data_IF_446808571386
#
_entry.id   IF_446808571386
#
_cell.length_a   1.000
_cell.length_b   1.000
_cell.length_c   1.000
_cell.angle_alpha   90.00
_cell.angle_beta   90.00
_cell.angle_gamma   90.00
#
_symmetry.space_group_name_H-M   'P 1'
#
loop_
_entity.id
_entity.type
_entity.pdbx_description
1 polymer ?
#
# COMPACT_ATOMS: atom_id res chain seq x y z
N UNK A 1 39.65 26.99 19.39
CA UNK A 1 38.15 27.17 20.05
C UNK A 1 37.80 28.37 20.50
N UNK A 2 37.18 28.77 20.24
CA UNK A 2 36.90 30.54 20.40
C UNK A 2 35.77 30.25 21.38
N UNK A 3 36.03 31.46 22.41
CA UNK A 3 35.29 31.59 23.82
C UNK A 3 34.07 32.13 23.52
N UNK A 4 33.48 33.03 22.90
CA UNK A 4 32.28 33.88 22.35
C UNK A 4 32.20 33.47 20.78
N UNK A 5 30.64 33.53 20.77
CA UNK A 5 29.89 32.68 19.60
C UNK A 5 30.34 33.89 18.31
N UNK A 6 29.91 35.07 18.76
CA UNK A 6 30.13 36.13 17.86
C UNK A 6 31.07 36.90 17.33
N UNK A 7 32.44 36.17 17.67
CA UNK A 7 34.14 36.59 16.85
C UNK A 7 34.33 35.75 16.59
N UNK A 8 33.41 34.37 16.52
CA UNK A 8 35.15 33.02 15.73
C UNK A 8 34.67 33.12 14.08
N UNK A 9 35.77 33.12 13.64
CA UNK A 9 36.24 32.94 11.95
C UNK A 9 35.35 32.46 11.62
N UNK A 10 34.15 32.37 10.76
CA UNK A 10 33.03 31.39 9.84
C UNK A 10 33.04 31.62 8.67
N UNK A 11 32.41 30.70 7.56
CA UNK A 11 31.88 30.84 6.28
C UNK A 11 30.45 30.63 6.37
N UNK A 12 29.95 31.94 5.95
CA UNK A 12 28.17 31.58 6.00
C UNK A 12 27.91 32.25 4.27
N UNK A 13 26.69 31.88 4.33
CA UNK A 13 25.88 32.72 3.03
C UNK A 13 26.12 31.91 1.36
N UNK A 14 26.32 30.80 1.35
CA UNK A 14 26.76 29.81 0.39
C UNK A 14 25.74 30.29 -1.43
N UNK A 15 26.13 31.05 -2.07
CA UNK A 15 25.61 31.09 -3.86
C UNK A 15 26.18 30.80 -4.56
N UNK A 16 25.41 30.23 -5.56
CA UNK A 16 24.15 29.53 -5.04
C UNK A 16 23.64 28.42 -4.12
N UNK A 17 22.54 28.15 -3.49
CA UNK A 17 22.25 27.18 -2.72
C UNK A 17 21.95 26.02 -3.38
N UNK A 18 21.47 26.02 -4.86
CA UNK A 18 20.91 24.83 -5.20
C UNK A 18 22.60 24.32 -6.10
N UNK A 19 22.72 23.30 -6.14
CA UNK A 19 23.53 22.76 -6.88
C UNK A 19 23.21 21.22 -7.43
N UNK A 20 23.38 21.28 -9.32
CA UNK A 20 23.30 20.08 -9.73
C UNK A 20 24.24 19.04 -9.68
N UNK A 21 23.67 17.88 -9.35
CA UNK A 21 24.18 16.50 -9.78
C UNK A 21 25.11 16.48 -11.15
N UNK A 22 26.57 16.05 -11.37
CA UNK A 22 27.14 15.65 -12.28
C UNK A 22 27.68 16.95 -13.15
N UNK A 23 27.58 18.17 -12.61
CA UNK A 23 27.99 19.80 -13.27
C UNK A 23 28.76 20.49 -12.01
N UNK A 24 29.69 20.45 -12.41
CA UNK A 24 30.83 21.49 -11.79
C UNK A 24 30.42 23.02 -11.16
N UNK A 25 29.89 23.09 -10.08
CA UNK A 25 28.97 25.26 -10.05
C UNK A 25 29.83 25.50 -9.26
N UNK A 26 30.49 26.84 -9.39
CA UNK A 26 31.28 27.75 -8.47
C UNK A 26 30.34 28.05 -7.49
N UNK A 27 30.90 27.86 -6.28
CA UNK A 27 30.12 28.43 -4.81
C UNK A 27 31.09 29.82 -4.75
N UNK A 28 30.02 31.10 -4.34
CA UNK A 28 30.91 31.90 -3.38
C UNK A 28 30.29 32.10 -2.35
N UNK A 29 30.96 32.55 -1.05
CA UNK A 29 30.47 32.39 0.04
C UNK A 29 31.23 34.08 0.83
N UNK A 30 30.91 34.15 1.80
CA UNK A 30 31.25 35.02 2.67
C UNK A 30 31.94 34.38 3.89
N UNK A 31 33.07 35.43 4.36
CA UNK A 31 34.09 35.22 5.81
C UNK A 31 33.69 35.61 6.23
N UNK A 32 33.66 35.83 7.84
CA UNK A 32 33.08 36.56 8.55
C UNK A 32 34.13 36.69 9.75
N UNK A 33 34.72 37.81 10.26
CA UNK A 33 35.92 37.58 11.11
C UNK A 33 37.50 37.05 10.79
N UNK A 34 37.86 37.05 9.87
CA UNK A 34 38.95 36.48 9.18
C UNK A 34 39.94 37.30 8.96
N UNK A 35 40.25 38.58 9.75
CA UNK A 35 41.27 40.07 9.55
C UNK A 35 42.33 39.04 9.84
N UNK A 36 42.73 38.17 10.95
CA UNK A 36 43.97 37.35 11.43
C UNK A 36 44.24 36.11 10.71
N UNK A 37 43.54 36.18 9.23
CA UNK A 37 43.61 35.00 8.61
C UNK A 37 43.77 35.44 7.00
N UNK A 38 44.29 36.99 6.60
CA UNK A 38 44.03 37.21 5.27
C UNK A 38 45.21 36.54 4.77
N UNK A 39 46.05 36.07 5.04
CA UNK A 39 47.12 35.32 4.48
C UNK A 39 47.54 33.70 4.41
N UNK A 40 46.36 33.17 4.87
CA UNK A 40 45.63 32.00 4.84
C UNK A 40 45.31 31.29 3.79
N UNK A 41 45.72 30.23 3.26
CA UNK A 41 44.85 29.36 2.13
C UNK A 41 43.92 27.97 2.50
N UNK A 42 43.20 28.04 2.52
CA UNK A 42 41.96 27.81 2.93
C UNK A 42 41.26 26.12 1.92
N UNK A 43 41.26 25.68 2.16
CA UNK A 43 40.47 23.92 1.54
C UNK A 43 39.10 24.14 1.99
N UNK A 44 38.30 23.84 0.97
CA UNK A 44 36.81 23.12 0.96
C UNK A 44 35.96 21.80 0.76
N UNK A 45 35.91 21.10 1.52
CA UNK A 45 35.48 19.34 1.75
C UNK A 45 34.09 19.59 2.15
N UNK A 46 33.58 17.96 1.83
CA UNK A 46 32.25 18.00 2.53
C UNK A 46 32.40 16.09 2.42
N UNK A 47 31.77 15.47 3.51
CA UNK A 47 31.34 13.87 3.10
C UNK A 47 31.68 13.15 1.75
N UNK A 48 30.16 13.80 1.03
CA UNK A 48 30.60 13.33 -0.17
C UNK A 48 31.84 13.97 -1.62
N UNK A 49 32.48 14.27 -1.17
CA UNK A 49 33.82 14.46 -1.73
C UNK A 49 35.16 13.37 -1.53
N UNK A 50 34.70 12.34 -0.87
CA UNK A 50 34.92 10.85 -0.79
C UNK A 50 36.88 11.54 -0.07
N UNK A 51 37.11 12.44 0.73
CA UNK A 51 38.09 13.33 1.29
C UNK A 51 38.69 13.67 0.49
N UNK A 52 38.61 13.79 -0.56
CA UNK A 52 38.78 15.25 -1.99
C UNK A 52 38.77 16.32 -1.03
N UNK A 53 39.23 17.09 -0.86
CA UNK A 53 39.13 18.92 -0.53
C UNK A 53 39.61 19.79 -2.11
N UNK A 54 39.13 20.64 -2.11
CA UNK A 54 38.89 21.53 -3.15
C UNK A 54 40.36 22.91 -2.50
N UNK A 55 40.65 24.15 -3.39
CA UNK A 55 41.29 25.27 -2.82
C UNK A 55 40.01 25.96 -3.08
N UNK A 56 40.33 26.93 -1.68
CA UNK A 56 39.11 28.29 -1.92
C UNK A 56 39.83 29.39 -2.64
N UNK A 57 39.64 30.50 -2.80
CA UNK A 57 40.18 31.33 -3.41
C UNK A 57 39.41 32.53 -2.81
N UNK A 58 40.03 33.40 -2.43
CA UNK A 58 39.87 34.93 -2.02
C UNK A 58 39.43 36.01 -2.93
N UNK A 59 38.52 36.31 -2.89
CA UNK A 59 37.66 37.07 -4.01
C UNK A 59 37.62 38.63 -3.44
N UNK A 60 37.01 39.53 -4.23
CA UNK A 60 37.18 40.68 -3.88
C UNK A 60 36.67 40.78 -2.38
N UNK A 61 36.97 41.98 -1.53
CA UNK A 61 36.82 42.23 0.05
C UNK A 61 36.50 40.94 1.06
N UNK A 62 35.30 40.56 1.57
CA UNK A 62 35.11 39.41 2.58
C UNK A 62 34.84 38.33 1.69
N UNK A 63 34.48 38.24 0.55
CA UNK A 63 34.08 37.13 -0.42
C UNK A 63 35.00 36.21 -0.77
N UNK A 64 34.63 35.00 -0.48
CA UNK A 64 35.60 33.44 -1.24
C UNK A 64 34.99 32.68 -2.05
N UNK A 65 35.69 31.99 -2.99
CA UNK A 65 35.27 31.21 -4.06
C UNK A 65 35.51 29.34 -3.75
N UNK A 66 34.75 28.79 -4.40
CA UNK A 66 35.36 27.39 -4.76
C UNK A 66 34.41 26.86 -6.53
N UNK A 67 35.60 26.54 -6.56
CA UNK A 67 35.24 26.34 -8.67
C UNK A 67 34.20 25.40 -9.15
N UNK A 68 33.79 25.03 -7.78
CA UNK A 68 32.96 23.35 -8.06
C UNK A 68 33.39 21.80 -8.11
N UNK A 69 32.50 21.41 -7.87
CA UNK A 69 33.09 19.48 -7.73
C UNK A 69 31.89 19.20 -8.37
N UNK A 70 32.95 18.00 -9.40
CA UNK A 70 31.52 16.83 -9.74
C UNK A 70 30.61 16.05 -8.93
N UNK A 71 29.88 16.15 -8.36
CA UNK A 71 29.22 15.39 -7.27
C UNK A 71 28.58 13.95 -7.65
N UNK A 72 28.76 13.24 -7.39
CA UNK A 72 27.93 11.74 -7.63
C UNK A 72 26.71 11.29 -6.51
N UNK A 73 25.57 11.74 -6.97
CA UNK A 73 24.50 11.20 -5.96
C UNK A 73 22.85 10.93 -6.30
N UNK A 74 22.62 9.64 -5.94
CA UNK A 74 21.18 9.18 -6.76
C UNK A 74 20.26 8.51 -5.61
N UNK A 75 20.45 8.44 -4.45
CA UNK A 75 19.63 8.01 -4.12
C UNK A 75 18.28 8.70 -3.78
N UNK A 76 18.29 9.65 -3.90
CA UNK A 76 17.08 10.80 -3.52
C UNK A 76 17.34 11.78 -4.44
N UNK A 77 16.02 12.24 -4.81
CA UNK A 77 15.68 13.99 -5.92
C UNK A 77 16.75 14.92 -5.65
N UNK A 78 17.05 14.99 -4.03
CA UNK A 78 17.61 16.37 -3.36
C UNK A 78 18.34 15.40 -1.93
N UNK A 79 19.34 16.31 -1.46
CA UNK A 79 19.97 16.13 -0.30
C UNK A 79 20.57 17.38 0.36
N UNK A 80 20.60 17.70 1.75
CA UNK A 80 21.52 18.58 2.12
C UNK A 80 22.57 18.29 2.30
N UNK A 81 24.27 19.34 2.01
CA UNK A 81 25.26 19.38 2.56
C UNK A 81 25.76 19.93 2.66
N UNK A 82 26.74 19.87 3.99
CA UNK A 82 27.24 21.22 4.67
C UNK A 82 28.63 20.76 4.21
N UNK A 83 29.00 21.96 3.90
CA UNK A 83 30.68 21.89 3.55
C UNK A 83 31.63 22.73 4.81
N UNK A 84 32.51 21.89 4.92
CA UNK A 84 33.32 21.87 5.64
C UNK A 84 34.63 22.97 5.47
N UNK A 85 35.07 24.20 5.69
CA UNK A 85 36.71 24.80 5.10
C UNK A 85 37.34 24.44 6.56
N UNK A 86 38.60 24.27 6.11
CA UNK A 86 39.85 23.74 6.94
C UNK A 86 41.46 24.61 6.41
N UNK A 87 41.85 25.00 7.02
CA UNK A 87 42.65 26.05 7.33
C UNK A 87 44.30 24.66 6.85
N UNK A 88 45.23 25.23 5.40
CA UNK A 88 45.64 24.51 4.66
C UNK A 88 46.93 24.01 5.81
N UNK A 89 47.26 25.17 6.90
CA UNK A 89 48.25 25.27 7.21
C UNK A 89 48.56 24.44 8.80
N UNK A 90 47.41 24.86 9.59
CA UNK A 90 47.01 24.35 10.69
C UNK A 90 46.49 22.48 11.07
N UNK A 91 45.72 22.29 9.56
CA UNK A 91 45.00 21.33 9.80
C UNK A 91 43.46 21.27 10.07
N UNK A 92 42.97 22.33 10.82
CA UNK A 92 42.07 22.49 11.61
C UNK A 92 40.74 22.77 10.52
N UNK A 93 39.36 22.00 11.06
CA UNK A 93 38.97 22.42 10.08
C UNK A 93 37.84 24.03 11.26
N UNK A 94 37.43 24.79 10.56
CA UNK A 94 36.23 25.87 11.00
C UNK A 94 35.11 25.35 11.04
N UNK A 95 34.49 25.97 11.97
CA UNK A 95 32.75 26.21 11.80
C UNK A 95 32.49 26.93 10.63
N UNK A 96 31.47 26.35 10.08
CA UNK A 96 30.94 26.56 8.48
C UNK A 96 29.70 26.47 8.84
N UNK A 97 28.77 27.26 7.91
CA UNK A 97 27.40 27.02 8.23
C UNK A 97 26.95 26.83 6.35
N UNK A 98 28.05 26.37 5.88
CA UNK A 98 27.71 26.44 4.21
C UNK A 98 27.04 25.52 3.58
N UNK A 99 25.44 25.26 4.06
CA UNK A 99 24.60 24.60 3.92
C UNK A 99 23.79 24.89 2.14
N UNK A 100 24.41 23.83 1.62
CA UNK A 100 23.34 23.90 0.34
C UNK A 100 22.87 22.82 -0.17
N UNK A 101 22.07 22.51 -1.02
CA UNK A 101 21.30 21.37 -1.52
C UNK A 101 21.67 20.69 -2.78
N UNK A 102 22.30 19.80 -2.95
CA UNK A 102 22.37 18.76 -4.08
C UNK A 102 21.02 18.34 -4.74
N UNK A 103 21.10 18.29 -5.82
CA UNK A 103 19.58 18.10 -6.62
C UNK A 103 20.21 17.24 -7.60
N UNK A 104 18.97 16.04 -7.64
CA UNK A 104 19.82 15.22 -9.01
C UNK A 104 18.37 15.55 -10.29
N UNK A 105 18.19 15.77 -11.12
CA UNK A 105 17.38 16.08 -12.57
C UNK A 105 17.07 14.65 -12.36
N UNK A 106 17.31 13.63 -12.57
CA UNK A 106 17.04 12.21 -13.29
C UNK A 106 16.25 10.98 -12.04
N UNK A 107 16.55 11.28 -10.92
CA UNK A 107 15.66 10.53 -10.48
C UNK A 107 14.07 11.32 -9.77
N UNK A 108 13.63 10.24 -9.90
CA UNK A 108 12.00 10.09 -9.70
C UNK A 108 11.58 10.70 -11.39
N UNK A 109 12.44 10.99 -12.16
CA UNK A 109 12.09 11.66 -13.74
C UNK A 109 12.76 10.66 -15.22
N UNK A 110 11.87 9.71 -15.09
CA UNK A 110 12.07 8.49 -16.23
C UNK A 110 11.84 8.53 -17.32
N UNK A 111 10.77 9.72 -17.40
CA UNK A 111 10.41 9.89 -18.52
C UNK A 111 10.53 11.60 -19.41
N UNK A 112 10.18 11.61 -19.90
CA UNK A 112 10.12 13.17 -20.56
C UNK A 112 9.05 14.05 -20.14
N UNK A 113 8.07 13.77 -20.27
CA UNK A 113 6.66 14.34 -19.12
C UNK A 113 7.19 14.35 -17.69
N UNK A 114 7.59 13.51 -16.89
CA UNK A 114 8.27 13.63 -15.69
C UNK A 114 9.49 14.78 -15.33
N UNK A 115 10.50 14.39 -16.31
CA UNK A 115 11.11 15.67 -16.57
C UNK A 115 10.72 16.98 -16.43
N UNK A 116 10.25 17.30 -17.69
CA UNK A 116 9.33 18.49 -17.89
C UNK A 116 8.27 18.82 -16.60
N UNK A 117 7.74 18.59 -15.71
CA UNK A 117 6.85 18.52 -15.05
C UNK A 117 7.88 19.03 -13.51
N UNK A 118 9.19 18.92 -13.26
CA UNK A 118 10.04 19.38 -12.85
C UNK A 118 10.08 20.92 -12.64
N UNK A 119 9.78 21.78 -11.19
CA UNK A 119 10.19 22.76 -11.17
C UNK A 119 11.14 23.42 -12.11
N UNK A 120 10.63 24.85 -12.20
CA UNK A 120 11.75 25.40 -13.52
C UNK A 120 13.37 26.07 -12.43
N UNK A 121 12.78 26.08 -10.86
CA UNK A 121 14.33 26.11 -10.38
C UNK A 121 15.39 25.65 -10.78
N UNK A 122 15.38 23.90 -10.88
CA UNK A 122 16.09 23.29 -11.40
C UNK A 122 16.64 22.89 -12.74
N UNK A 123 15.96 23.60 -13.66
CA UNK A 123 16.45 23.33 -14.44
C UNK A 123 16.89 22.40 -15.69
N UNK A 124 15.79 21.23 -15.35
CA UNK A 124 16.15 20.05 -15.65
C UNK A 124 15.48 20.22 -16.86
N UNK A 125 16.21 19.38 -17.95
CA UNK A 125 15.70 19.34 -19.51
C UNK A 125 15.65 18.17 -19.54
N UNK A 126 14.68 17.39 -20.73
CA UNK A 126 14.70 16.35 -20.99
C UNK A 126 16.02 15.90 -22.30
N UNK A 127 16.97 15.09 -22.24
CA UNK A 127 18.11 15.60 -23.47
C UNK A 127 17.81 13.83 -24.52
N UNK A 128 16.96 13.78 -25.22
CA UNK A 128 16.11 13.26 -26.06
C UNK A 128 17.64 12.08 -26.76
N UNK A 129 18.77 12.46 -26.88
CA UNK A 129 19.89 11.55 -27.18
C UNK A 129 20.40 10.58 -26.42
N UNK A 130 20.23 11.42 -24.72
CA UNK A 130 20.64 10.31 -24.11
C UNK A 130 19.32 9.72 -23.07
N UNK A 131 18.19 9.86 -23.84
CA UNK A 131 16.88 9.77 -23.16
C UNK A 131 16.60 9.51 -21.71
N UNK A 132 17.41 10.74 -20.87
CA UNK A 132 17.79 11.05 -19.94
C UNK A 132 16.78 12.49 -19.50
N UNK A 133 16.14 12.81 -17.89
CA UNK A 133 16.24 13.87 -17.44
C UNK A 133 17.78 14.52 -17.13
N UNK A 134 18.31 15.55 -17.55
CA UNK A 134 19.47 16.02 -16.94
C UNK A 134 19.08 17.64 -16.40
N UNK A 135 20.30 18.01 -16.13
CA UNK A 135 20.67 19.40 -16.04
C UNK A 135 20.96 20.34 -17.46
N UNK A 136 20.23 21.42 -17.48
CA UNK A 136 20.21 22.01 -18.78
C UNK A 136 21.96 21.89 -19.72
N UNK A 137 22.53 22.52 -18.82
CA UNK A 137 23.91 22.51 -19.40
C UNK A 137 24.55 21.29 -19.88
N UNK A 138 24.16 20.39 -19.20
CA UNK A 138 24.97 18.62 -19.50
C UNK A 138 24.32 18.62 -20.28
N UNK A 139 22.93 18.76 -21.65
CA UNK A 139 22.71 18.52 -22.55
C UNK A 139 22.96 19.43 -23.86
N UNK A 140 23.82 18.32 -24.29
CA UNK A 140 24.65 19.11 -25.97
C UNK A 140 23.42 19.32 -26.87
N UNK A 141 22.00 18.85 -26.89
CA UNK A 141 20.62 19.00 -27.98
C UNK A 141 19.87 19.80 -27.22
N UNK A 142 19.59 20.77 -26.51
CA UNK A 142 18.37 21.25 -25.95
C UNK A 142 17.44 21.88 -27.42
N UNK A 143 17.54 21.40 -28.81
CA UNK A 143 16.79 21.80 -29.79
C UNK A 143 15.51 21.06 -29.73
N UNK A 144 15.40 19.87 -28.90
CA UNK A 144 14.46 19.07 -29.43
C UNK A 144 13.94 19.01 -28.12
N UNK A 145 12.89 19.66 -27.97
CA UNK A 145 12.31 19.56 -26.77
C UNK A 145 10.66 18.93 -26.59
N UNK A 146 10.97 18.12 -27.86
CA UNK A 146 9.19 17.04 -28.25
C UNK A 146 9.10 16.05 -27.49
N UNK A 147 8.27 15.89 -26.01
CA UNK A 147 8.18 14.41 -25.62
C UNK A 147 8.16 13.10 -26.91
N UNK A 148 8.64 12.20 -26.09
CA UNK A 148 8.08 10.93 -27.47
C UNK A 148 6.61 10.85 -27.49
N UNK A 149 6.17 9.35 -28.26
CA UNK A 149 4.93 9.45 -27.94
C UNK A 149 4.55 7.94 -26.85
N UNK A 150 3.61 8.25 -26.06
CA UNK A 150 2.88 7.51 -24.38
C UNK A 150 3.27 6.14 -25.04
N UNK A 151 3.50 5.79 -23.92
CA UNK A 151 3.57 4.51 -23.83
C UNK A 151 3.00 3.66 -22.81
N UNK A 152 1.85 2.44 -23.25
CA UNK A 152 0.95 1.69 -22.22
C UNK A 152 2.09 0.76 -21.77
N UNK A 153 2.24 0.43 -20.34
CA UNK A 153 2.78 -0.59 -20.26
C UNK A 153 1.91 -1.79 -19.38
N UNK A 154 0.79 -1.49 -18.56
CA UNK A 154 -0.22 -2.19 -18.00
C UNK A 154 -1.43 -1.35 -18.25
N UNK A 155 -2.67 -2.44 -17.68
CA UNK A 155 -4.04 -1.76 -17.64
C UNK A 155 -4.40 -2.74 -16.71
N UNK A 156 -4.86 -1.76 -15.64
CA UNK A 156 -5.94 -2.66 -14.38
C UNK A 156 -7.25 -2.35 -14.19
N UNK A 157 -8.73 -3.31 -13.98
CA UNK A 157 -7.94 -4.53 -14.95
C UNK A 157 -8.35 -4.30 -16.00
N UNK A 158 -7.76 -5.93 -16.81
CA UNK A 158 -7.77 -6.31 -17.94
C UNK A 158 -9.62 -6.60 -18.65
N UNK A 159 -9.97 -6.75 -17.34
CA UNK A 159 -11.61 -7.34 -17.59
C UNK A 159 -12.60 -6.39 -17.76
N UNK A 160 -13.50 -6.30 -17.91
CA UNK A 160 -14.81 -5.23 -17.66
C UNK A 160 -16.08 -5.95 -18.51
N UNK A 161 -17.30 -5.69 -17.61
CA UNK A 161 -18.18 -5.96 -17.46
C UNK A 161 -18.80 -5.40 -19.48
N UNK A 162 -19.61 -6.33 -19.98
CA UNK A 162 -20.12 -5.46 -21.22
C UNK A 162 -21.03 -4.45 -21.61
N UNK A 163 -21.50 -3.79 -20.05
CA UNK A 163 -22.69 -2.30 -19.56
C UNK A 163 -21.50 -1.47 -19.36
N UNK A 164 -19.96 -1.50 -19.26
CA UNK A 164 -18.90 -0.95 -18.93
C UNK A 164 -19.38 -0.41 -17.32
N UNK A 165 -18.98 0.51 -16.86
CA UNK A 165 -19.62 1.50 -15.73
C UNK A 165 -18.29 1.19 -14.54
N UNK A 166 -17.25 0.16 -15.09
CA UNK A 166 -16.27 0.40 -14.14
C UNK A 166 -15.03 1.08 -14.51
N UNK A 167 -13.94 1.40 -13.74
CA UNK A 167 -12.88 2.45 -13.80
C UNK A 167 -11.66 1.51 -14.10
N UNK A 168 -11.12 1.89 -15.28
CA UNK A 168 -9.95 1.17 -15.59
C UNK A 168 -8.71 2.46 -15.05
N UNK A 169 -7.64 1.51 -15.03
CA UNK A 169 -6.05 2.87 -14.80
C UNK A 169 -5.27 1.68 -15.80
N UNK A 170 -4.79 2.92 -16.78
CA UNK A 170 -4.29 2.62 -17.46
C UNK A 170 -2.23 3.26 -17.51
N UNK A 171 -1.70 2.14 -17.13
CA UNK A 171 -0.07 2.55 -16.78
C UNK A 171 0.85 2.60 -17.72
N UNK A 172 2.05 4.19 -17.67
CA UNK A 172 2.73 4.16 -18.86
C UNK A 172 3.58 4.94 -18.05
N UNK A 173 4.24 5.68 -19.21
CA UNK A 173 5.15 6.86 -19.87
C UNK A 173 4.56 7.86 -20.70
N UNK A 174 5.27 9.01 -20.34
CA UNK A 174 4.98 9.78 -21.50
C UNK A 174 3.12 10.33 -21.23
N UNK A 175 2.89 10.41 -20.40
CA UNK A 175 1.04 10.10 -20.23
C UNK A 175 0.47 11.66 -20.43
N UNK A 176 1.30 12.87 -20.48
CA UNK A 176 1.12 14.17 -20.05
C UNK A 176 1.50 14.36 -18.90
N UNK A 177 2.22 16.00 -18.79
CA UNK A 177 2.15 16.79 -17.99
C UNK A 177 1.08 17.05 -16.69
N UNK A 178 0.29 17.38 -17.42
CA UNK A 178 -0.35 18.12 -16.62
C UNK A 178 -2.04 16.88 -17.11
N UNK A 179 -2.93 16.74 -16.52
CA UNK A 179 -4.94 16.07 -16.56
C UNK A 179 -5.23 16.19 -17.77
N UNK A 180 -5.30 17.44 -18.16
CA UNK A 180 -5.77 18.45 -19.67
C UNK A 180 -4.99 18.11 -20.73
N UNK A 181 -4.20 17.55 -20.72
CA UNK A 181 -3.09 16.88 -21.99
C UNK A 181 -4.38 15.57 -22.23
N UNK A 182 -4.47 15.02 -21.73
CA UNK A 182 -5.55 13.99 -21.70
C UNK A 182 -6.74 14.47 -22.65
N UNK A 183 -6.27 13.95 -23.86
CA UNK A 183 -7.40 14.39 -25.49
C UNK A 183 -8.87 13.43 -25.45
N UNK A 184 -7.85 12.27 -25.54
CA UNK A 184 -9.24 10.76 -25.99
C UNK A 184 -8.67 10.05 -25.26
N UNK A 185 -9.67 8.86 -24.79
CA UNK A 185 -9.10 7.41 -24.68
C UNK A 185 -10.08 6.39 -24.99
N UNK A 186 -9.59 5.35 -26.03
CA UNK A 186 -10.35 4.36 -25.95
C UNK A 186 -10.27 3.36 -25.73
N UNK A 187 -10.89 2.38 -26.03
CA UNK A 187 -11.02 1.11 -25.08
C UNK A 187 -11.62 -0.20 -25.89
N UNK A 188 -10.87 -0.47 -26.32
CA UNK A 188 -11.64 -1.87 -27.77
C UNK A 188 -12.10 -1.27 -28.57
N UNK A 189 -11.98 0.05 -29.07
CA UNK A 189 -12.35 1.20 -29.77
C UNK A 189 -13.80 2.01 -29.17
N UNK A 190 -14.06 1.75 -27.91
CA UNK A 190 -14.98 2.47 -27.68
C UNK A 190 -14.85 3.48 -26.44
N UNK A 191 -15.30 4.89 -26.42
CA UNK A 191 -15.30 5.88 -25.58
C UNK A 191 -15.29 5.65 -24.29
N UNK A 192 -13.70 6.22 -23.63
CA UNK A 192 -13.28 5.71 -22.05
C UNK A 192 -13.42 7.24 -22.01
N UNK A 193 -14.12 7.66 -20.66
CA UNK A 193 -14.58 8.81 -19.84
C UNK A 193 -13.18 8.90 -18.84
N UNK A 194 -12.32 10.17 -19.34
CA UNK A 194 -11.37 10.21 -18.24
C UNK A 194 -11.78 10.97 -16.88
N UNK A 195 -10.87 10.43 -16.01
CA UNK A 195 -11.23 10.81 -14.42
C UNK A 195 -9.93 11.70 -13.81
N UNK A 196 -10.00 12.75 -14.53
CA UNK A 196 -9.10 13.35 -14.15
C UNK A 196 -8.74 13.64 -12.79
N UNK A 197 -9.89 13.84 -11.38
CA UNK A 197 -8.92 13.84 -9.98
C UNK A 197 -8.39 12.77 -9.73
N UNK A 198 -7.93 11.39 -10.76
CA UNK A 198 -7.20 10.01 -10.39
C UNK A 198 -5.98 9.93 -11.20
N UNK A 199 -5.76 11.24 -11.64
CA UNK A 199 -4.54 11.37 -13.09
C UNK A 199 -3.27 11.45 -11.87
N UNK A 200 -1.94 10.49 -12.51
CA UNK A 200 -1.28 10.81 -11.71
C UNK A 200 0.00 11.28 -13.06
N UNK A 201 0.79 12.52 -12.70
CA UNK A 201 1.70 12.83 -13.93
C UNK A 201 2.63 12.18 -14.53
N UNK A 202 2.13 11.45 -15.86
CA UNK A 202 2.72 10.64 -16.97
C UNK A 202 2.68 9.33 -16.02
N UNK A 203 2.63 8.75 -15.44
CA UNK A 203 2.72 7.38 -14.94
C UNK A 203 1.51 6.70 -15.19
N UNK A 204 -0.43 7.46 -14.81
CA UNK A 204 -1.10 6.79 -15.06
C UNK A 204 -2.40 7.41 -15.20
N UNK A 205 -3.05 7.24 -16.02
CA UNK A 205 -4.19 7.84 -16.43
C UNK A 205 -5.68 6.78 -16.12
N UNK A 206 -6.66 7.31 -15.41
CA UNK A 206 -7.97 6.28 -14.66
C UNK A 206 -8.88 6.89 -15.68
N UNK A 207 -10.11 6.01 -16.61
CA UNK A 207 -11.05 6.30 -17.16
C UNK A 207 -11.85 4.94 -16.70
N UNK A 208 -13.43 5.99 -17.05
CA UNK A 208 -14.80 5.19 -16.74
C UNK A 208 -15.22 4.18 -18.06
N UNK A 209 -15.17 3.02 -18.16
CA UNK A 209 -15.63 2.59 -19.32
C UNK A 209 -17.13 2.55 -19.65
N UNK A 210 -17.16 2.48 -21.13
CA UNK A 210 -18.34 2.76 -21.77
C UNK A 210 -19.16 1.09 -21.62
N UNK A 211 -20.69 1.17 -22.21
CA UNK A 211 -20.94 0.61 -23.18
C UNK A 211 -20.58 -0.56 -24.39
N UNK A 212 -20.21 -1.55 -24.23
CA UNK A 212 -19.74 -2.05 -25.82
C UNK A 212 -20.90 -2.39 -26.36
N UNK A 213 -20.98 -1.78 -27.70
CA UNK A 213 -21.84 -2.14 -28.78
C UNK A 213 -21.95 -3.44 -29.45
N UNK A 214 -22.81 -4.19 -29.62
CA UNK A 214 -23.04 -5.21 -30.22
C UNK A 214 -22.45 -6.20 -31.11
N UNK A 215 -22.21 -5.08 -32.14
CA UNK A 215 -21.48 -5.93 -33.45
C UNK A 215 -19.56 -5.25 -33.32
N UNK A 216 -19.45 -4.66 -31.72
CA UNK A 216 -17.30 -4.66 -32.04
C UNK A 216 -17.26 -6.03 -30.93
N UNK A 217 -15.88 -5.66 -31.41
CA UNK A 217 -14.75 -6.90 -31.26
C UNK A 217 -14.53 -6.82 -29.78
N UNK A 218 -15.37 -7.55 -28.88
CA UNK A 218 -14.99 -8.15 -27.14
C UNK A 218 -13.83 -7.52 -27.14
N UNK A 219 -13.29 -7.72 -27.40
CA UNK A 219 -11.16 -7.55 -26.92
C UNK A 219 -10.35 -7.17 -27.95
N UNK A 220 -9.77 -5.58 -27.43
CA UNK A 220 -9.58 -5.05 -27.93
C UNK A 220 -7.94 -4.15 -27.37
N UNK A 221 -7.23 -3.34 -28.11
CA UNK A 221 -6.37 -2.49 -27.89
C UNK A 221 -7.05 -1.33 -26.86
N UNK A 222 -5.99 -0.43 -25.76
CA UNK A 222 -6.31 0.95 -25.52
C UNK A 222 -5.37 1.57 -25.82
N UNK A 223 -6.18 2.49 -25.95
CA UNK A 223 -5.44 3.94 -26.81
C UNK A 223 -5.83 5.66 -26.38
N UNK A 224 -4.70 6.08 -25.78
CA UNK A 224 -4.69 7.31 -25.24
C UNK A 224 -4.11 8.66 -26.75
N UNK A 225 -4.96 9.25 -26.63
CA UNK A 225 -4.27 10.55 -27.39
C UNK A 225 -4.32 11.46 -26.59
N UNK A 226 -2.75 12.14 -26.64
CA UNK A 226 -2.38 13.24 -25.35
C UNK A 226 -2.17 14.46 -26.48
N UNK A 227 -2.20 15.69 -25.58
CA UNK A 227 -1.74 16.97 -26.45
C UNK A 227 -0.43 16.73 -27.39
N UNK A 228 -0.65 17.89 -28.44
CA UNK A 228 0.73 17.60 -29.64
C UNK A 228 0.59 16.45 -30.57
N UNK A 229 -0.88 15.42 -30.89
CA UNK A 229 -1.20 14.55 -31.59
C UNK A 229 -0.72 13.23 -31.27
N UNK A 230 0.51 13.26 -30.33
CA UNK A 230 0.70 12.12 -29.91
C UNK A 230 -0.53 11.09 -29.34
N UNK A 231 0.15 9.71 -29.67
CA UNK A 231 -0.50 8.27 -29.46
C UNK A 231 0.00 7.21 -28.99
N UNK A 232 -0.75 6.52 -27.59
CA UNK A 232 -0.07 5.27 -27.22
C UNK A 232 -1.11 4.43 -27.58
N UNK A 233 -0.27 3.50 -27.84
CA UNK A 233 -1.54 1.79 -28.33
C UNK A 233 -0.74 0.97 -27.32
N UNK A 234 -1.94 0.29 -26.05
CA UNK A 234 -1.64 -0.96 -25.96
C UNK A 234 -0.71 -1.91 -26.08
N UNK A 235 0.34 -2.64 -26.56
CA UNK A 235 0.18 -4.46 -26.71
C UNK A 235 -0.72 -4.79 -26.31
N UNK A 236 -0.88 -5.49 -25.46
CA UNK A 236 -1.94 -6.16 -24.27
C UNK A 236 -3.27 -5.47 -24.41
N UNK A 237 -4.45 -6.44 -24.60
CA UNK A 237 -6.16 -6.28 -25.04
C UNK A 237 -6.62 -6.11 -23.71
N UNK A 238 -7.57 -5.19 -23.81
CA UNK A 238 -8.70 -5.09 -22.35
C UNK A 238 -9.75 -6.15 -23.09
N UNK A 239 -10.49 -6.79 -22.40
CA UNK A 239 -11.74 -7.86 -23.13
C UNK A 239 -13.01 -7.56 -22.31
N UNK A 240 -14.09 -7.37 -22.78
CA UNK A 240 -15.11 -7.15 -22.27
C UNK A 240 -15.87 -8.90 -22.36
N UNK A 241 -16.24 -9.17 -20.82
CA UNK A 241 -17.10 -10.53 -20.85
C UNK A 241 -18.12 -9.96 -19.29
N UNK A 242 -19.15 -10.69 -19.58
CA UNK A 242 -19.63 -10.79 -18.39
C UNK A 242 -19.68 -12.15 -17.32
N UNK A 243 -19.53 -11.35 -15.99
CA UNK A 243 -19.19 -12.42 -14.76
C UNK A 243 -20.48 -13.43 -14.41
N UNK A 244 -20.66 -14.88 -14.65
CA UNK A 244 -21.14 -15.91 -14.42
C UNK A 244 -21.10 -16.26 -13.30
N UNK A 245 -21.93 -15.98 -12.18
CA UNK A 245 -21.80 -16.74 -10.67
C UNK A 245 -22.33 -18.29 -10.86
N UNK A 246 -21.93 -19.25 -10.28
CA UNK A 246 -23.27 -20.23 -10.67
C UNK A 246 -23.18 -21.22 -9.60
N UNK A 247 -22.40 -21.21 -8.58
CA UNK A 247 -22.94 -21.74 -7.06
C UNK A 247 -21.97 -20.70 -5.63
N UNK A 248 -22.63 -21.44 -4.89
CA UNK A 248 -22.13 -20.92 -2.96
C UNK A 248 -21.97 -22.04 -2.44
N UNK A 249 -20.58 -21.78 -1.60
CA UNK A 249 -20.47 -22.75 -0.65
C UNK A 249 -19.52 -21.83 0.81
N UNK A 250 -20.30 -22.48 1.85
CA UNK A 250 -21.15 -23.61 2.18
C UNK A 250 -23.20 -22.56 2.20
N UNK A 251 -23.91 -23.39 1.96
CA UNK A 251 -25.27 -22.73 1.47
C UNK A 251 -26.26 -22.23 2.74
N UNK A 252 -25.51 -22.36 3.96
CA UNK A 252 -26.09 -21.93 5.10
C UNK A 252 -25.18 -21.26 6.16
N UNK A 253 -25.43 -20.73 7.09
CA UNK A 253 -24.70 -19.80 8.23
C UNK A 253 -25.76 -19.48 9.49
N UNK A 254 -24.89 -18.85 10.70
CA UNK A 254 -25.72 -18.77 11.52
C UNK A 254 -26.13 -16.98 11.17
N UNK A 255 -27.65 -16.82 11.55
CA UNK A 255 -28.49 -15.08 11.74
C UNK A 255 -27.47 -14.09 11.85
N UNK A 256 -26.32 -14.43 13.09
CA UNK A 256 -25.27 -13.04 13.70
C UNK A 256 -24.55 -13.16 12.10
N UNK A 257 -24.35 -14.28 11.23
CA UNK A 257 -23.54 -13.64 10.37
C UNK A 257 -22.22 -14.54 10.65
N UNK A 258 -21.19 -13.45 10.30
CA UNK A 258 -19.60 -14.08 9.82
C UNK A 258 -18.88 -15.24 8.98
N UNK A 259 -19.96 -16.15 8.00
CA UNK A 259 -19.87 -17.31 7.09
C UNK A 259 -18.78 -16.64 6.35
N UNK A 260 -17.66 -16.99 6.12
CA UNK A 260 -17.38 -17.21 4.55
C UNK A 260 -17.74 -17.57 3.84
N UNK A 261 -18.48 -17.38 2.80
CA UNK A 261 -19.19 -18.15 1.31
C UNK A 261 -18.14 -17.68 0.23
N UNK A 262 -17.91 -18.66 -0.35
CA UNK A 262 -17.17 -19.16 -1.83
C UNK A 262 -18.05 -18.75 -2.79
N UNK A 263 -18.17 -18.13 -3.85
CA UNK A 263 -19.42 -17.80 -5.07
C UNK A 263 -18.03 -18.38 -5.58
N UNK A 264 -18.78 -19.09 -6.79
CA UNK A 264 -17.54 -19.95 -7.52
C UNK A 264 -18.67 -19.87 -9.54
N UNK A 265 -17.93 -19.74 -10.38
CA UNK A 265 -18.53 -19.46 -11.71
C UNK A 265 -17.26 -19.29 -12.89
N UNK A 266 -17.84 -18.39 -14.03
CA UNK A 266 -16.75 -18.15 -14.85
C UNK A 266 -16.95 -16.75 -15.14
N UNK A 267 -15.85 -15.87 -15.23
CA UNK A 267 -15.20 -14.50 -15.42
C UNK A 267 -15.98 -13.77 -14.29
N UNK A 268 -15.83 -14.38 -13.19
CA UNK A 268 -15.82 -13.59 -12.09
C UNK A 268 -14.70 -12.53 -11.55
N UNK A 269 -13.28 -12.51 -12.01
CA UNK A 269 -12.63 -11.59 -12.32
C UNK A 269 -12.57 -10.76 -13.10
N UNK A 270 -14.15 -9.76 -13.30
CA UNK A 270 -14.06 -8.65 -14.45
C UNK A 270 -14.30 -7.35 -14.07
N UNK A 271 -13.26 -7.63 -13.16
CA UNK A 271 -13.30 -5.74 -12.47
C UNK A 271 -12.37 -5.71 -11.80
N UNK A 272 -12.21 -4.75 -11.05
CA UNK A 272 -11.34 -4.84 -9.83
C UNK A 272 -12.17 -4.57 -8.36
N UNK A 273 -11.31 -5.08 -7.28
CA UNK A 273 -12.45 -5.27 -6.07
C UNK A 273 -12.85 -4.65 -5.47
N UNK A 274 -12.74 -3.20 -5.62
CA UNK A 274 -12.85 -1.96 -5.12
C UNK A 274 -14.45 -1.65 -5.68
N UNK A 275 -14.27 -2.51 -7.19
CA UNK A 275 -15.64 -2.10 -7.92
C UNK A 275 -17.07 -3.21 -7.63
N UNK A 276 -16.19 -3.93 -6.58
CA UNK A 276 -17.49 -5.21 -6.07
C UNK A 276 -18.02 -5.20 -4.84
N UNK A 277 -19.07 -5.41 -5.12
CA UNK A 277 -20.26 -5.34 -3.97
C UNK A 277 -20.72 -6.57 -4.03
N UNK A 278 -20.87 -7.54 -3.05
CA UNK A 278 -21.92 -8.76 -2.47
C UNK A 278 -22.95 -8.57 -1.79
N UNK A 279 -24.42 -9.12 -1.67
CA UNK A 279 -25.29 -9.26 -1.15
C UNK A 279 -25.94 -10.19 -0.82
N UNK A 280 -26.95 -10.81 0.69
CA UNK A 280 -27.30 -11.78 0.27
C UNK A 280 -28.65 -11.61 1.08
N UNK A 281 -29.74 -11.72 -0.27
CA UNK A 281 -30.52 -10.72 -0.30
C UNK A 281 -30.57 -9.27 0.14
N UNK A 282 -30.79 -8.58 1.10
CA UNK A 282 -30.32 -7.11 1.83
C UNK A 282 -29.21 -7.14 2.35
N UNK A 283 -28.86 -8.18 3.00
CA UNK A 283 -27.84 -8.26 3.69
C UNK A 283 -26.03 -8.19 3.14
N UNK A 284 -25.52 -7.05 3.66
CA UNK A 284 -24.34 -7.00 2.96
C UNK A 284 -23.27 -7.65 2.99
N UNK A 285 -21.99 -8.46 2.14
CA UNK A 285 -21.34 -9.78 2.30
C UNK A 285 -19.68 -8.77 2.00
N UNK A 286 -19.24 -9.11 3.20
CA UNK A 286 -17.78 -7.83 2.73
C UNK A 286 -16.88 -8.95 1.90
N UNK A 287 -16.40 -8.31 0.84
CA UNK A 287 -15.41 -8.94 -0.10
C UNK A 287 -14.29 -9.52 0.30
N UNK A 288 -13.49 -10.82 1.08
CA UNK A 288 -12.53 -10.58 1.26
C UNK A 288 -11.49 -11.29 0.66
N UNK A 289 -11.74 -11.55 -0.56
CA UNK A 289 -10.90 -12.19 -1.96
C UNK A 289 -11.79 -12.27 -3.22
N UNK A 290 -10.84 -11.96 -3.69
CA UNK A 290 -11.48 -11.45 -5.29
C UNK A 290 -10.35 -12.07 -6.36
N UNK A 291 -11.33 -13.22 -7.17
CA UNK A 291 -10.42 -13.55 -8.40
C UNK A 291 -11.30 -14.45 -9.31
N UNK A 292 -10.86 -15.56 -9.25
CA UNK A 292 -11.50 -16.63 -9.60
C UNK A 292 -12.54 -17.12 -9.35
N UNK A 293 -12.50 -16.74 -8.07
CA UNK A 293 -13.90 -17.24 -7.20
C UNK A 293 -13.74 -16.33 -6.14
N UNK A 294 -15.05 -15.54 -5.63
CA UNK A 294 -15.36 -14.71 -4.70
C UNK A 294 -15.52 -15.23 -3.23
N UNK A 295 -14.63 -14.96 -2.15
CA UNK A 295 -14.62 -15.13 -0.97
C UNK A 295 -15.24 -13.85 -0.24
N UNK A 296 -16.66 -14.00 0.58
CA UNK A 296 -16.97 -12.69 1.31
C UNK A 296 -17.42 -12.86 2.51
N UNK A 297 -17.45 -12.25 3.54
CA UNK A 297 -18.16 -12.73 4.99
C UNK A 297 -19.26 -12.07 5.05
N UNK A 298 -20.31 -12.97 5.42
CA UNK A 298 -22.24 -12.50 5.53
C UNK A 298 -22.19 -11.47 6.78
N UNK A 299 -22.60 -10.28 6.69
CA UNK A 299 -23.27 -9.73 7.70
C UNK A 299 -24.30 -10.17 8.83
N UNK A 300 -24.79 -9.74 9.37
CA UNK A 300 -25.84 -10.09 10.38
C UNK A 300 -26.72 -9.85 9.66
N UNK A 301 -27.73 -10.60 10.42
CA UNK A 301 -29.06 -10.45 9.62
C UNK A 301 -30.23 -10.11 10.52
N UNK A 302 -29.99 -9.06 10.52
CA UNK A 302 -31.06 -8.34 11.53
C UNK A 302 -32.71 -8.52 11.52
N UNK A 303 -32.99 -9.15 10.48
CA UNK A 303 -34.87 -9.11 10.33
C UNK A 303 -35.26 -10.23 11.70
N UNK A 304 -36.10 -10.13 12.24
CA UNK A 304 -36.59 -10.64 13.90
C UNK A 304 -37.08 -12.24 12.93
N UNK A 305 -37.47 -11.92 12.04
CA UNK A 305 -37.83 -13.91 11.68
C UNK A 305 -36.81 -14.54 10.72
N UNK A 306 -36.68 -15.15 10.64
CA UNK A 306 -35.40 -16.46 9.95
C UNK A 306 -36.58 -16.55 8.16
N UNK A 307 -35.35 -16.29 7.30
CA UNK A 307 -36.21 -17.10 6.12
C UNK A 307 -36.13 -18.40 5.64
N UNK A 308 -37.49 -18.61 5.39
CA UNK A 308 -38.30 -19.89 5.31
C UNK A 308 -37.58 -20.28 3.83
N UNK A 309 -37.08 -19.44 3.04
CA UNK A 309 -36.43 -19.98 2.15
C UNK A 309 -34.78 -19.52 1.27
N UNK A 310 -34.38 -20.17 0.72
CA UNK A 310 -32.56 -19.68 0.84
C UNK A 310 -32.98 -18.70 -0.32
N UNK A 311 -32.07 -17.12 0.20
CA UNK A 311 -31.91 -15.89 -0.61
C UNK A 311 -31.05 -16.15 -1.23
N UNK A 312 -31.23 -15.18 -2.80
CA UNK A 312 -30.47 -15.04 -3.78
C UNK A 312 -28.94 -14.22 -2.98
N UNK A 313 -27.97 -14.79 -3.68
CA UNK A 313 -26.42 -13.97 -3.50
C UNK A 313 -26.48 -13.24 -4.66
N UNK A 314 -26.60 -12.04 -4.68
CA UNK A 314 -26.09 -10.76 -5.65
C UNK A 314 -24.98 -10.22 -5.76
N UNK A 315 -24.41 -10.26 -6.80
CA UNK A 315 -22.95 -9.45 -7.02
C UNK A 315 -23.12 -8.32 -7.96
N UNK A 316 -22.47 -7.28 -7.50
CA UNK A 316 -22.58 -5.75 -8.63
C UNK A 316 -21.20 -5.54 -8.84
N UNK A 317 -21.25 -5.47 -10.09
CA UNK A 317 -20.19 -4.92 -10.83
C UNK A 317 -20.04 -3.28 -11.48
N UNK A 318 -18.80 -2.37 -10.54
CA UNK A 318 -19.26 -1.63 -11.34
C UNK A 318 -20.42 -0.43 -10.81
N UNK A 319 -21.21 0.25 -11.59
CA UNK A 319 -22.39 1.10 -11.65
C UNK A 319 -23.52 0.02 -12.08
N UNK A 320 -22.83 -0.70 -13.32
CA UNK A 320 -24.21 -0.68 -14.13
C UNK A 320 -24.48 -2.59 -14.31
N UNK A 321 -23.71 -3.55 -14.10
CA UNK A 321 -23.67 -4.72 -14.01
C UNK A 321 -24.17 -5.39 -12.62
N UNK A 322 -25.03 -5.97 -12.57
CA UNK A 322 -25.81 -6.66 -11.64
C UNK A 322 -26.00 -8.21 -11.78
N UNK A 323 -25.24 -9.25 -11.28
CA UNK A 323 -25.64 -11.05 -11.44
C UNK A 323 -25.71 -11.40 -10.26
N UNK A 324 -26.19 -12.67 -10.35
CA UNK A 324 -27.04 -13.67 -9.01
C UNK A 324 -26.95 -14.85 -9.06
N UNK A 325 -26.70 -15.61 -7.84
CA UNK A 325 -26.69 -17.06 -7.87
C UNK A 325 -28.14 -16.77 -6.96
N UNK A 326 -29.15 -17.60 -7.85
CA UNK A 326 -30.98 -17.71 -7.37
C UNK A 326 -30.44 -18.56 -6.51
N UNK A 327 -31.28 -18.69 -5.18
CA UNK A 327 -32.05 -19.70 -4.02
C UNK A 327 -30.36 -20.27 -3.36
N UNK A 328 -29.07 -19.61 -2.84
CA UNK A 328 -28.30 -19.95 -3.15
C UNK A 328 -27.80 -20.12 -1.39
N UNK A 329 -28.30 -19.38 -0.31
CA UNK A 329 -27.85 -19.09 0.65
C UNK A 329 -28.85 -18.65 1.74
N UNK A 330 -29.14 -19.75 2.91
CA UNK A 330 -29.97 -19.54 4.21
C UNK A 330 -29.30 -18.92 5.91
N UNK A 331 -29.41 -18.39 6.30
CA UNK A 331 -29.57 -17.94 7.46
C UNK A 331 -30.54 -19.12 8.42
N UNK A 332 -29.55 -19.39 9.66
CA UNK A 332 -30.17 -20.28 10.46
C UNK A 332 -29.70 -20.00 11.56
N UNK A 333 -30.54 -20.56 12.55
CA UNK A 333 -30.32 -20.11 13.89
C UNK A 333 -29.60 -20.53 14.58
N UNK A 334 -28.59 -19.52 15.35
CA UNK A 334 -27.35 -19.19 16.16
C UNK A 334 -26.99 -20.67 16.75
N UNK A 335 -25.66 -21.12 16.38
CA UNK A 335 -25.41 -22.14 17.69
C UNK A 335 -25.36 -21.90 18.93
N UNK A 336 -25.50 -22.88 20.30
CA UNK A 336 -25.72 -22.90 21.05
C UNK A 336 -24.93 -24.06 21.74
N UNK A 337 -24.48 -23.57 22.86
CA UNK A 337 -23.79 -24.40 23.97
C UNK A 337 -24.53 -25.04 24.94
N UNK A 338 -24.54 -26.33 25.28
CA UNK A 338 -25.81 -26.75 26.00
C UNK A 338 -24.84 -27.31 27.47
N UNK A 339 -23.84 -28.02 27.44
CA UNK A 339 -23.22 -28.93 28.16
C UNK A 339 -21.54 -28.75 27.73
N UNK A 340 -20.39 -28.62 28.80
CA UNK A 340 -19.09 -28.73 28.93
C UNK A 340 -18.63 -29.57 29.57
N UNK A 341 -18.07 -31.11 29.54
CA UNK A 341 -17.51 -32.05 30.22
C UNK A 341 -16.13 -32.14 29.89
N UNK A 342 -15.24 -31.84 30.52
CA UNK A 342 -15.19 -31.48 32.28
C UNK A 342 -15.41 -30.12 31.96
N UNK A 343 -16.02 -29.87 32.92
CA UNK A 343 -16.37 -28.17 33.70
C UNK A 343 -14.89 -27.63 33.81
N UNK A 344 -13.49 -28.23 34.10
CA UNK A 344 -13.30 -27.72 34.85
C UNK A 344 -11.78 -28.24 34.42
N UNK A 345 -10.64 -27.60 34.38
CA UNK A 345 -9.65 -27.78 33.25
C UNK A 345 -8.07 -27.40 34.27
N UNK A 346 -6.70 -27.97 34.04
CA UNK A 346 -6.02 -27.76 35.04
C UNK A 346 -5.57 -26.10 34.20
N UNK A 347 -4.79 -25.10 35.28
CA UNK A 347 -4.38 -23.96 34.38
C UNK A 347 -3.26 -23.98 33.64
N UNK A 348 -2.69 -25.02 33.39
CA UNK A 348 -1.55 -25.60 33.23
C UNK A 348 -2.55 -25.75 31.19
N UNK A 349 -3.50 -26.04 31.27
CA UNK A 349 -4.16 -26.76 30.41
C UNK A 349 -3.97 -28.08 30.11
N UNK A 350 -4.06 -28.65 28.84
CA UNK A 350 -3.60 -29.88 28.57
C UNK A 350 -4.68 -31.19 28.73
N UNK A 351 -6.37 -30.74 28.56
CA UNK A 351 -7.27 -31.36 28.99
C UNK A 351 -8.24 -31.14 27.87
N UNK A 352 -8.45 -32.49 27.10
CA UNK A 352 -9.58 -31.59 26.35
C UNK A 352 -11.11 -31.94 26.74
N UNK A 353 -11.79 -30.81 26.48
CA UNK A 353 -12.76 -30.45 27.17
C UNK A 353 -14.15 -30.51 26.27
N UNK A 354 -14.75 -31.63 25.79
CA UNK A 354 -16.00 -32.00 25.07
C UNK A 354 -17.12 -30.55 25.39
N UNK A 355 -17.56 -30.57 24.40
CA UNK A 355 -18.65 -29.18 24.31
C UNK A 355 -19.82 -29.89 23.59
N UNK A 356 -20.80 -29.92 23.97
CA UNK A 356 -21.84 -30.10 23.50
C UNK A 356 -22.84 -29.14 23.42
N UNK A 357 -23.87 -28.81 22.60
CA UNK A 357 -24.84 -28.33 21.78
C UNK A 357 -25.42 -28.52 20.81
N UNK A 358 -25.98 -27.23 20.10
CA UNK A 358 -26.40 -27.14 18.58
C UNK A 358 -25.95 -26.51 17.59
N UNK A 359 -26.02 -26.50 16.56
CA UNK A 359 -25.77 -25.83 15.31
C UNK A 359 -23.85 -25.22 14.62
N UNK A 360 -23.45 -26.37 15.28
CA UNK A 360 -21.54 -26.47 15.44
C UNK A 360 -21.56 -26.43 13.71
N UNK A 361 -22.44 -27.31 12.96
CA UNK A 361 -22.26 -27.83 11.01
C UNK A 361 -22.36 -25.96 11.20
N UNK A 362 -22.57 -25.27 11.37
CA UNK A 362 -23.10 -23.87 10.81
C UNK A 362 -21.87 -22.94 10.79
N UNK A 363 -20.68 -23.58 11.71
CA UNK A 363 -19.71 -22.51 11.39
C UNK A 363 -18.50 -23.30 11.40
N UNK A 364 -17.26 -22.38 10.68
CA UNK A 364 -16.33 -22.60 9.93
C UNK A 364 -15.28 -23.11 10.89
N UNK A 365 -15.28 -22.15 12.06
CA UNK A 365 -14.43 -22.30 12.85
C UNK A 365 -14.97 -21.87 14.53
N UNK A 366 -14.09 -22.44 15.64
CA UNK A 366 -14.77 -22.51 16.72
C UNK A 366 -13.17 -22.18 17.42
N UNK A 367 -13.02 -21.36 17.98
CA UNK A 367 -12.34 -20.87 19.35
C UNK A 367 -12.98 -21.04 20.82
N UNK A 368 -11.96 -21.61 21.51
CA UNK A 368 -12.36 -21.80 22.64
C UNK A 368 -11.60 -20.82 23.74
N UNK A 369 -12.78 -19.66 24.41
CA UNK A 369 -12.22 -18.37 25.24
C UNK A 369 -12.20 -19.08 26.74
N UNK A 370 -11.58 -18.91 27.47
CA UNK A 370 -11.35 -18.97 29.09
C UNK A 370 -10.63 -18.06 29.43
N UNK A 371 -11.50 -17.53 30.33
CA UNK A 371 -11.48 -15.89 31.70
C UNK A 371 -11.03 -16.07 33.24
N UNK A 372 -9.96 -16.07 33.56
CA UNK A 372 -9.89 -16.11 35.13
C UNK A 372 -10.13 -15.20 36.02
N UNK A 373 -10.01 -15.37 37.18
CA UNK A 373 -10.39 -14.06 37.86
C UNK A 373 -9.00 -13.02 38.32
N UNK A 374 -8.26 -13.22 37.57
CA UNK A 374 -7.03 -12.10 37.36
C UNK A 374 -6.77 -12.23 36.56
N UNK A 375 -6.46 -13.30 35.23
CA UNK A 375 -6.08 -13.27 33.83
C UNK A 375 -6.91 -13.53 32.71
N UNK A 376 -6.61 -12.87 31.22
CA UNK A 376 -7.44 -13.36 30.27
C UNK A 376 -6.05 -14.16 29.55
N UNK A 377 -6.35 -15.31 28.72
CA UNK A 377 -5.77 -16.35 27.81
C UNK A 377 -6.56 -16.47 26.58
N UNK A 378 -6.08 -15.87 25.67
CA UNK A 378 -7.14 -15.92 24.38
C UNK A 378 -6.22 -17.47 23.74
N UNK A 379 -6.87 -18.15 22.97
CA UNK A 379 -6.35 -19.76 22.29
C UNK A 379 -6.63 -19.14 21.03
N UNK A 380 -5.33 -19.81 20.57
CA UNK A 380 -5.03 -19.37 19.04
C UNK A 380 -5.56 -20.37 18.54
N UNK A 381 -6.47 -19.70 16.96
CA UNK A 381 -7.26 -20.19 15.95
C UNK A 381 -6.70 -21.75 15.91
N UNK A 382 -7.83 -22.65 16.52
CA UNK A 382 -8.24 -23.87 15.36
C UNK A 382 -8.70 -23.88 14.12
N UNK A 383 -8.13 -23.87 13.07
CA UNK A 383 -7.98 -23.71 11.88
C UNK A 383 -9.25 -25.50 11.45
N UNK A 384 -10.19 -25.04 11.07
CA UNK A 384 -10.72 -26.33 10.38
C UNK A 384 -10.03 -26.44 9.26
N UNK A 385 -8.91 -27.35 9.24
CA UNK A 385 -8.19 -28.48 8.47
C UNK A 385 -9.04 -29.72 8.13
N UNK A 386 -10.02 -29.60 8.14
CA UNK A 386 -10.81 -30.88 7.18
C UNK A 386 -9.98 -32.38 7.53
N UNK A 387 -9.90 -32.24 9.30
CA UNK A 387 -9.58 -33.68 9.83
C UNK A 387 -10.25 -33.38 11.13
N UNK A 388 -10.76 -32.66 11.64
CA UNK A 388 -11.46 -33.12 12.75
C UNK A 388 -12.35 -34.52 12.59
N UNK A 389 -12.21 -35.59 13.13
CA UNK A 389 -12.93 -36.72 13.29
C UNK A 389 -13.89 -36.44 13.38
N UNK A 390 -15.18 -36.42 12.32
CA UNK A 390 -16.53 -36.62 12.67
C UNK A 390 -16.95 -37.96 13.56
N UNK A 391 -17.09 -37.42 14.76
CA UNK A 391 -17.58 -38.61 15.77
C UNK A 391 -19.21 -38.20 15.25
N UNK A 392 -19.21 -38.42 14.60
CA UNK A 392 -21.33 -38.90 13.98
C UNK A 392 -22.38 -38.28 14.60
N UNK A 393 -21.99 -36.69 15.08
CA UNK A 393 -23.20 -36.60 16.26
C UNK A 393 -23.29 -35.10 15.56
N UNK A 394 -23.84 -34.11 15.36
CA UNK A 394 -24.17 -33.17 15.15
C UNK A 394 -23.75 -31.95 15.87
N UNK A 395 -23.42 -32.56 17.41
CA UNK A 395 -23.59 -31.70 18.69
C UNK A 395 -22.45 -31.95 19.40
N UNK A 396 -21.41 -32.33 18.90
CA UNK A 396 -20.17 -32.20 19.78
C UNK A 396 -18.82 -31.98 19.33
N UNK A 397 -18.27 -30.64 20.07
CA UNK A 397 -16.89 -30.22 19.13
C UNK A 397 -16.02 -30.82 20.79
N UNK A 398 -14.47 -30.98 20.65
CA UNK A 398 -13.42 -31.53 20.97
C UNK A 398 -12.37 -30.24 21.42
N UNK A 399 -12.42 -29.81 22.50
CA UNK A 399 -11.35 -28.47 22.14
C UNK A 399 -9.97 -29.00 23.35
N UNK A 400 -8.58 -28.41 23.02
CA UNK A 400 -7.75 -28.48 24.04
C UNK A 400 -7.31 -27.15 24.85
N UNK A 401 -7.55 -27.13 25.99
CA UNK A 401 -7.09 -26.19 26.86
C UNK A 401 -5.69 -25.88 26.81
N UNK A 402 -4.65 -24.75 26.79
CA UNK A 402 -3.43 -24.53 27.05
C UNK A 402 -2.94 -23.22 27.22
N UNK A 403 -1.95 -22.97 27.88
CA UNK A 403 -1.62 -21.56 28.80
C UNK A 403 -1.00 -20.83 27.82
N UNK A 404 -1.33 -19.39 27.78
CA UNK A 404 -0.09 -18.58 26.84
C UNK A 404 0.59 -18.01 27.22
N UNK A 405 1.31 -18.29 27.98
CA UNK A 405 2.59 -17.89 28.37
C UNK A 405 4.04 -18.85 28.82
N UNK A 406 4.78 -19.14 27.92
CA UNK A 406 5.54 -20.32 28.09
C UNK A 406 6.53 -20.12 28.83
N UNK A 407 6.58 -18.91 29.59
CA UNK A 407 7.57 -19.04 31.35
C UNK A 407 6.38 -19.21 32.37
N UNK A 408 5.50 -18.69 32.67
CA UNK A 408 4.52 -19.01 33.77
C UNK A 408 3.81 -20.94 33.63
N UNK A 409 3.99 -21.12 32.13
CA UNK A 409 3.29 -22.75 31.98
C UNK A 409 4.20 -23.51 32.30
N UNK A 410 5.49 -23.43 32.50
CA UNK A 410 6.52 -24.18 32.49
C UNK A 410 7.40 -24.08 34.05
N UNK A 411 6.80 -23.49 34.76
CA UNK A 411 7.36 -23.37 36.33
C UNK A 411 6.42 -23.56 37.10
N UNK A 412 5.20 -23.94 36.62
CA UNK A 412 4.11 -24.27 37.18
C UNK A 412 3.85 -26.05 37.16
N UNK A 413 4.55 -26.46 35.89
CA UNK A 413 4.16 -27.98 35.21
C UNK A 413 5.37 -28.62 35.91
N UNK A 414 6.81 -28.09 36.00
CA UNK A 414 7.86 -28.95 36.16
C UNK A 414 8.63 -29.33 37.21
N UNK A 415 7.41 -29.15 38.68
CA UNK A 415 7.61 -29.69 40.15
C UNK A 415 6.74 -31.09 40.07
N UNK A 416 7.41 -32.28 40.35
CA UNK A 416 6.45 -33.50 40.99
C UNK A 416 6.14 -33.41 42.12
N UNK A 417 6.35 -32.50 43.07
CA UNK A 417 6.65 -32.78 44.49
C UNK A 417 5.64 -31.63 45.17
N UNK A 418 5.25 -30.80 44.72
CA UNK A 418 4.01 -29.92 45.34
C UNK A 418 2.74 -30.32 45.50
N UNK A 419 2.08 -31.10 46.25
CA UNK A 419 0.77 -31.77 46.72
C UNK A 419 0.38 -29.64 47.54
N UNK A 420 0.31 -28.96 46.85
CA UNK A 420 -0.53 -27.75 47.68
C UNK A 420 -1.94 -27.90 46.71
N UNK A 421 -2.83 -27.64 47.74
CA UNK A 421 -4.45 -27.90 47.46
C UNK A 421 -5.01 -26.89 46.38
N UNK A 422 -4.91 -27.54 45.18
CA UNK A 422 -5.22 -26.90 44.22
C UNK A 422 -7.32 -26.81 44.45
N UNK A 423 -6.96 -25.52 44.40
CA UNK A 423 -8.27 -24.79 44.49
C UNK A 423 -8.83 -25.17 43.08
N UNK A 424 -9.98 -26.03 42.99
CA UNK A 424 -10.93 -25.75 41.70
C UNK A 424 -10.98 -24.37 41.77
N UNK A 425 -9.95 -23.89 40.35
CA UNK A 425 -10.96 -22.33 39.94
C UNK A 425 -12.18 -22.55 38.95
N UNK A 426 -13.05 -21.80 39.50
CA UNK A 426 -14.23 -22.05 38.70
C UNK A 426 -14.13 -21.41 37.37
N UNK A 427 -14.39 -21.97 36.36
CA UNK A 427 -14.66 -20.88 35.23
C UNK A 427 -15.98 -20.72 35.13
N UNK A 428 -16.13 -19.47 34.41
CA UNK A 428 -16.81 -18.53 33.94
C UNK A 428 -16.74 -18.72 32.66
N UNK A 429 -16.83 -20.03 31.89
CA UNK A 429 -17.09 -19.82 30.96
C UNK A 429 -18.02 -18.81 29.71
N UNK A 430 -17.41 -17.65 28.96
CA UNK A 430 -18.14 -17.04 28.38
C UNK A 430 -17.91 -17.14 26.65
N UNK A 431 -18.46 -18.17 26.04
CA UNK A 431 -17.92 -18.15 24.90
C UNK A 431 -18.74 -17.02 24.10
N UNK A 432 -17.54 -16.01 23.80
CA UNK A 432 -17.96 -15.15 23.06
C UNK A 432 -17.63 -15.51 21.58
N UNK A 433 -18.90 -15.79 20.60
CA UNK A 433 -18.66 -15.53 19.16
C UNK A 433 -18.25 -14.73 18.95
N UNK A 434 -16.92 -14.16 18.28
CA UNK A 434 -16.00 -13.06 17.73
C UNK A 434 -16.75 -12.31 17.08
N UNK A 435 -18.03 -12.15 16.92
CA UNK A 435 -18.83 -10.96 16.55
C UNK A 435 -18.16 -9.61 16.41
N UNK A 436 -17.39 -8.89 16.02
CA UNK A 436 -16.66 -7.80 15.59
C UNK A 436 -17.46 -7.06 14.61
N UNK A 437 -18.56 -6.37 15.52
CA UNK A 437 -18.43 -5.00 15.01
C UNK A 437 -17.88 -3.65 15.51
N UNK A 438 -17.10 -3.44 14.36
CA UNK A 438 -16.50 -2.27 14.87
C UNK A 438 -17.36 -1.25 14.85
N UNK A 439 -17.33 -0.33 16.04
CA UNK A 439 -18.12 1.16 16.75
C UNK A 439 -18.84 1.05 17.71
N UNK A 440 -18.46 1.36 18.68
CA UNK A 440 -19.45 2.25 19.44
C UNK A 440 -18.28 2.58 20.34
N UNK A 441 -18.07 4.12 20.48
CA UNK A 441 -17.49 4.94 21.41
C UNK A 441 -18.28 5.40 22.49
N UNK A 442 -18.20 5.26 24.01
CA UNK A 442 -18.49 6.75 24.97
C UNK A 442 -17.72 7.14 25.55
N UNK A 443 -17.98 8.65 25.30
CA UNK A 443 -17.20 9.73 26.13
C UNK A 443 -16.15 10.64 25.67
#
# INVERSE_FOLDING_TARGET
MCFQRLECPQFENPDPVLIPVGYETSISFEGINLDNYEDRVFTIGTELMKNMEEPVRKESGRFYSFNGFSFSYDKSPETSVLFYMKDKRTGNKMDSTLNVTLYNCSVGREDCSLCKYADSKYNCVWCSKQKACVFKKLCSDSQNTECPNPQITNIVPLFGPMKGGISITIHGSNLGIYKEDIKNITVAGEPCIHQAEKYSVSTSVVCEIGRIGPNKSLSGPVEIWVNGGKRGKSRINFTYRDPVPQGVHPTRGPKAGGTNITITGQFLKTSSKEDVQVKVGDVNCAVKEFGEAIVCKTGEYQQEKLPLEKLPVTIHYGKSTTTSVQSAFQYMENPTVSDLQPRESFVCGGRTIVVTGSGFDLIQTAVMRVQGDNSSSVEVSTTFLHHCFSSLIWSVIECLSFPNHLSLAALLCSVPSLIINSKLALLLLKLTADFHPSFFSPH
#
